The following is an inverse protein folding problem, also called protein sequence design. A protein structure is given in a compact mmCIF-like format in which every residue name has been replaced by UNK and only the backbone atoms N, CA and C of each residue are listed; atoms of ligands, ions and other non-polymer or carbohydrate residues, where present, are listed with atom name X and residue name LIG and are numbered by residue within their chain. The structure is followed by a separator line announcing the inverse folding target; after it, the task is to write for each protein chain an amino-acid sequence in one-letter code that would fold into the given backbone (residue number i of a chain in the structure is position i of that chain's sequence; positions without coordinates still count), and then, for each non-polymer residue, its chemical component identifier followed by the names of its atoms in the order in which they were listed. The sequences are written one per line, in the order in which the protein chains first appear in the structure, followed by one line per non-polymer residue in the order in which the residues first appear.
data_IF_573759163367
#
_entry.id   IF_573759163367
#
_cell.length_a   1.000
_cell.length_b   1.000
_cell.length_c   1.000
_cell.angle_alpha   90.00
_cell.angle_beta   90.00
_cell.angle_gamma   90.00
#
_symmetry.space_group_name_H-M   'P 1'
#
loop_
_entity.id
_entity.type
_entity.pdbx_description
1 polymer ?
#
# COMPACT_ATOMS: atom_id res chain seq x y z
N UNK A 1 -12.65 -19.51 -0.70
CA UNK A 1 -12.90 -19.91 -1.98
C UNK A 1 -12.73 -19.14 -3.13
N UNK A 2 -12.23 -19.85 -4.11
CA UNK A 2 -12.16 -19.15 -5.53
C UNK A 2 -13.64 -19.10 -6.38
N UNK A 3 -14.42 -19.12 -5.66
CA UNK A 3 -16.07 -19.08 -5.80
C UNK A 3 -16.52 -17.85 -5.29
N UNK A 4 -15.89 -17.47 -4.18
CA UNK A 4 -16.61 -16.06 -3.48
C UNK A 4 -15.34 -14.83 -3.27
N UNK A 5 -14.27 -15.37 -4.20
CA UNK A 5 -13.07 -14.23 -4.22
C UNK A 5 -12.26 -14.10 -3.19
N UNK A 6 -12.90 -14.48 -2.65
CA UNK A 6 -11.38 -15.07 -0.91
C UNK A 6 -10.18 -15.14 -1.22
N UNK A 7 -10.19 -15.88 -2.24
CA UNK A 7 -8.81 -16.57 -2.58
C UNK A 7 -8.68 -16.02 -4.28
N UNK A 8 -8.39 -14.62 -4.30
CA UNK A 8 -8.19 -14.06 -5.47
C UNK A 8 -6.51 -13.63 -5.43
N UNK A 9 -5.83 -13.54 -6.54
CA UNK A 9 -4.78 -12.32 -7.04
C UNK A 9 -4.88 -11.25 -6.53
N UNK A 10 -4.14 -10.52 -5.58
CA UNK A 10 -4.53 -9.21 -5.68
C UNK A 10 -3.10 -7.86 -5.77
N UNK A 11 -3.70 -7.19 -6.00
CA UNK A 11 -2.81 -5.99 -6.38
C UNK A 11 -2.71 -4.93 -5.70
N UNK A 12 -2.32 -4.60 -4.33
CA UNK A 12 -2.28 -3.43 -3.54
C UNK A 12 -1.51 -2.81 -3.98
N UNK A 13 -1.44 -1.08 -4.71
CA UNK A 13 -1.18 -0.58 -4.61
C UNK A 13 -0.78 0.82 -3.62
N UNK A 14 0.47 0.76 -2.80
CA UNK A 14 0.72 1.53 -1.66
C UNK A 14 2.16 1.79 -1.48
N UNK A 15 2.13 2.76 -0.15
CA UNK A 15 3.55 2.99 0.65
C UNK A 15 3.87 2.60 1.40
N UNK A 16 4.24 1.14 1.76
CA UNK A 16 4.94 0.55 3.15
C UNK A 16 6.07 0.76 3.52
N UNK A 17 6.00 1.32 4.88
CA UNK A 17 6.90 0.79 5.85
C UNK A 17 7.28 0.31 6.59
N UNK A 18 8.44 -0.39 6.38
CA UNK A 18 8.30 -1.99 7.45
C UNK A 18 9.01 -0.66 9.06
N UNK A 19 8.47 -0.67 10.13
CA UNK A 19 8.60 -0.08 11.29
C UNK A 19 8.87 -0.93 12.15
N UNK A 20 8.94 -2.12 12.29
CA UNK A 20 9.48 -2.85 14.03
C UNK A 20 9.41 -4.59 13.05
N UNK A 21 10.16 -5.04 13.91
CA UNK A 21 11.67 -5.93 13.33
C UNK A 21 10.65 -7.38 13.76
N UNK A 22 8.91 -7.06 14.83
CA UNK A 22 8.13 -8.08 14.33
C UNK A 22 7.17 -8.29 13.57
N UNK A 23 7.74 -7.46 12.44
CA UNK A 23 6.67 -7.82 11.12
C UNK A 23 5.53 -6.30 11.17
N UNK A 24 5.63 -5.50 11.51
CA UNK A 24 4.83 -4.41 11.76
C UNK A 24 5.21 -3.63 10.43
N UNK A 25 4.55 -3.00 9.80
CA UNK A 25 4.59 -2.00 7.90
C UNK A 25 3.24 -1.30 8.11
N UNK A 26 3.57 0.01 8.20
CA UNK A 26 2.47 1.15 8.22
C UNK A 26 2.83 1.62 7.04
N UNK A 27 1.89 2.05 6.72
CA UNK A 27 1.70 2.92 4.93
C UNK A 27 0.35 2.98 4.95
N UNK A 28 -0.27 3.46 3.60
CA UNK A 28 -1.19 3.54 2.89
C UNK A 28 -1.40 2.75 1.84
N UNK A 29 -2.43 2.35 1.40
CA UNK A 29 -3.12 1.69 0.14
C UNK A 29 -4.11 2.73 -0.51
N UNK A 30 -3.60 2.74 -1.93
CA UNK A 30 -4.03 3.65 -2.65
C UNK A 30 -5.64 2.57 -3.70
N UNK A 31 -6.09 1.47 -3.27
CA UNK A 31 -6.56 0.92 -3.94
C UNK A 31 -6.42 -0.48 -3.54
N UNK A 32 -7.30 -1.38 -4.08
CA UNK A 32 -6.71 -3.14 -4.15
C UNK A 32 -7.96 -3.50 -5.32
N UNK A 33 -6.78 -4.28 -6.30
CA UNK A 33 -7.29 -4.69 -7.66
C UNK A 33 -7.18 -6.15 -7.28
N UNK A 34 -8.64 -7.19 -7.14
CA UNK A 34 -8.94 -8.37 -6.96
C UNK A 34 -8.76 -9.22 -8.47
N UNK A 35 -7.37 -9.86 -8.75
CA UNK A 35 -8.09 -10.70 -9.66
C UNK A 35 -8.29 -12.41 -10.06
N UNK A 36 -9.53 -12.70 -10.43
CA UNK A 36 -10.28 -14.08 -10.13
C UNK A 36 -9.82 -14.97 -10.90
N UNK A 37 -8.91 -15.74 -10.03
CA UNK A 37 -8.51 -17.20 -10.74
C UNK A 37 -9.03 -18.04 -11.85
N UNK A 38 -10.12 -17.48 -13.13
CA UNK A 38 -10.47 -17.95 -13.93
C UNK A 38 -11.02 -17.06 -14.71
N UNK A 39 -10.86 -17.49 -16.54
CA UNK A 39 -11.49 -16.33 -16.80
C UNK A 39 -9.90 -15.97 -17.53
N UNK A 40 -10.06 -15.07 -18.60
CA UNK A 40 -8.76 -14.33 -18.77
C UNK A 40 -7.77 -13.39 -17.88
N UNK A 41 -7.38 -14.68 -17.29
CA UNK A 41 -6.39 -14.17 -16.32
C UNK A 41 -4.87 -12.84 -16.82
N UNK A 42 -4.40 -13.50 -17.70
CA UNK A 42 -3.21 -12.87 -18.29
C UNK A 42 -3.71 -11.48 -18.57
N UNK A 43 -4.96 -10.65 -19.20
CA UNK A 43 -5.32 -9.94 -19.86
C UNK A 43 -6.13 -8.64 -18.51
N UNK A 44 -6.15 -9.54 -17.33
CA UNK A 44 -7.04 -9.16 -16.60
C UNK A 44 -5.70 -8.53 -15.43
N UNK A 45 -4.61 -9.52 -15.04
CA UNK A 45 -3.36 -8.60 -14.90
C UNK A 45 -2.78 -7.50 -15.30
N UNK A 46 -2.67 -7.75 -16.45
CA UNK A 46 -1.94 -6.80 -17.35
C UNK A 46 -2.85 -5.17 -17.19
N UNK A 47 -4.08 -5.27 -17.72
CA UNK A 47 -4.98 -4.34 -17.21
C UNK A 47 -5.08 -3.49 -15.84
N UNK A 48 -4.60 -4.54 -14.62
CA UNK A 48 -4.66 -4.15 -13.27
C UNK A 48 -3.26 -3.68 -13.04
N UNK A 49 -2.43 -3.81 -13.49
CA UNK A 49 -1.13 -3.15 -13.71
C UNK A 49 -1.04 -2.32 -14.62
N UNK A 50 -1.55 -1.63 -15.32
CA UNK A 50 -2.20 -0.34 -16.01
C UNK A 50 -2.59 0.79 -15.27
N UNK A 51 -3.43 0.09 -14.48
CA UNK A 51 -4.54 0.95 -13.42
C UNK A 51 -3.94 1.15 -12.52
N UNK A 52 -2.76 0.35 -11.56
CA UNK A 52 -1.95 0.95 -10.70
C UNK A 52 -0.86 1.86 -10.75
N UNK A 53 -0.98 1.62 -12.13
CA UNK A 53 0.37 3.15 -13.22
C UNK A 53 -0.33 4.50 -12.98
N UNK A 54 -1.75 4.39 -13.02
CA UNK A 54 -2.74 5.75 -12.52
C UNK A 54 -2.47 6.07 -11.66
N UNK A 55 -2.07 5.50 -10.49
CA UNK A 55 -2.16 6.04 -9.15
C UNK A 55 -0.78 6.43 -8.46
N UNK A 56 0.39 5.83 -9.04
CA UNK A 56 1.55 6.70 -8.45
C UNK A 56 2.14 8.40 -9.05
N UNK A 57 0.98 8.70 -9.24
CA UNK A 57 1.16 10.62 -9.26
C UNK A 57 0.82 10.93 -7.51
N UNK A 58 -0.46 10.28 -6.96
CA UNK A 58 -1.24 10.62 -5.78
C UNK A 58 -0.61 9.90 -4.67
N UNK A 59 0.23 8.73 -4.63
CA UNK A 59 1.55 7.93 -4.20
C UNK A 59 2.42 8.80 -3.98
N UNK A 60 2.96 9.40 -4.46
CA UNK A 60 4.18 10.61 -4.66
C UNK A 60 3.94 11.75 -3.75
N UNK A 61 2.49 12.14 -4.21
CA UNK A 61 2.04 13.61 -3.07
C UNK A 61 1.70 13.29 -2.11
N UNK A 62 1.22 11.71 -1.54
CA UNK A 62 0.65 11.73 -0.24
C UNK A 62 2.46 11.74 0.39
N UNK A 63 3.71 10.60 -0.55
CA UNK A 63 4.61 10.51 0.46
C UNK A 63 5.34 11.95 0.77
N UNK A 64 5.35 12.80 0.04
CA UNK A 64 5.97 14.02 0.05
C UNK A 64 5.51 14.92 1.26
N UNK A 65 4.28 14.80 1.47
CA UNK A 65 2.85 15.08 2.82
C UNK A 65 3.37 14.55 3.82
N UNK A 66 3.97 13.39 3.96
CA UNK A 66 4.34 12.70 4.98
C UNK A 66 5.50 12.29 5.35
N UNK A 67 6.27 13.12 4.39
CA UNK A 67 7.96 13.54 4.39
C UNK A 67 8.37 14.94 5.24
N UNK A 68 7.28 15.51 4.62
CA UNK A 68 7.35 17.42 5.33
C UNK A 68 7.25 17.28 6.59
N UNK A 69 6.94 16.44 7.31
CA UNK A 69 7.03 16.80 9.00
C UNK A 69 7.96 16.26 9.67
N UNK A 70 9.07 17.16 9.89
CA UNK A 70 10.21 16.51 10.95
C UNK A 70 10.10 16.75 11.96
N UNK A 71 10.17 15.51 12.91
CA UNK A 71 10.44 15.95 14.11
C UNK A 71 11.41 16.39 14.90
N UNK A 72 11.72 17.37 15.37
CA UNK A 72 13.15 17.49 16.36
C UNK A 72 13.02 16.64 17.69
N UNK A 73 14.44 16.53 17.76
CA UNK A 73 14.53 15.48 19.31
C UNK A 73 13.85 15.48 20.13
N UNK A 74 13.23 16.69 20.44
CA UNK A 74 12.36 16.12 22.01
C UNK A 74 11.09 15.74 21.98
N UNK A 75 10.66 16.16 20.38
CA UNK A 75 9.11 15.43 19.71
C UNK A 75 9.11 14.17 19.26
N UNK A 76 10.61 13.53 19.04
CA UNK A 76 10.71 12.17 18.46
C UNK A 76 11.00 11.49 19.60
N UNK A 77 11.59 12.10 21.16
CA UNK A 77 11.60 10.95 22.38
C UNK A 77 9.69 11.23 22.97
N UNK A 78 9.08 12.08 22.73
CA UNK A 78 7.63 12.47 23.24
C UNK A 78 6.71 11.26 22.58
N UNK A 79 6.86 11.58 21.07
CA UNK A 79 6.40 10.05 20.43
C UNK A 79 6.41 9.01 20.51
N UNK A 80 7.81 8.56 20.77
CA UNK A 80 8.15 7.32 21.30
C UNK A 80 8.22 6.75 22.39
N UNK A 81 7.32 8.01 23.32
CA UNK A 81 6.98 7.75 25.02
C UNK A 81 5.37 7.17 24.81
N UNK A 82 4.70 7.60 23.85
CA UNK A 82 3.45 7.68 23.80
C UNK A 82 2.75 6.50 22.69
N UNK A 83 3.56 6.10 22.65
CA UNK A 83 3.05 5.02 21.55
C UNK A 83 3.27 3.33 22.27
#
# INVERSE_FOLDING_TARGET
NSHDGSSSYQMIPGIFRFVCTNGLVCGNNFGEIRVPHKGDIVGQVIEGAYEVLGVFDKVTENMETMKEIHLNSDEQHLFGRAA
#
